data_IF_151281343743
#
_entry.id   IF_151281343743
#
_cell.length_a   1.000
_cell.length_b   1.000
_cell.length_c   1.000
_cell.angle_alpha   90.00
_cell.angle_beta   90.00
_cell.angle_gamma   90.00
#
_symmetry.space_group_name_H-M   'P 1'
#
loop_
_entity.id
_entity.type
_entity.pdbx_description
1 polymer ?
#
# COMPACT_ATOMS: atom_id res chain seq x y z
N UNK A 1 0.20 -17.91 -0.23
CA UNK A 1 -1.32 -17.37 -0.47
C UNK A 1 -1.44 -15.71 -0.07
N UNK A 2 -1.09 -15.00 -1.13
CA UNK A 2 -1.58 -13.32 -1.00
C UNK A 2 -2.99 -13.37 -0.42
N UNK A 3 -3.58 -13.12 0.69
CA UNK A 3 -5.05 -12.98 1.27
C UNK A 3 -5.93 -12.25 0.45
N UNK A 4 -6.98 -12.53 0.19
CA UNK A 4 -8.20 -12.01 -0.15
C UNK A 4 -8.58 -10.88 1.37
N UNK A 5 -7.88 -9.12 1.22
CA UNK A 5 -8.60 -8.41 1.86
C UNK A 5 -10.01 -7.80 1.94
N UNK A 6 -10.55 -7.53 2.82
CA UNK A 6 -11.33 -6.73 2.43
C UNK A 6 -11.30 -5.09 3.01
N UNK A 7 -11.85 -4.00 2.07
CA UNK A 7 -11.66 -2.40 2.75
C UNK A 7 -12.85 -2.67 3.73
N UNK A 8 -11.76 -2.12 5.15
CA UNK A 8 -12.69 -1.24 6.00
C UNK A 8 -13.31 -0.09 5.73
N UNK A 9 -12.41 0.92 5.21
CA UNK A 9 -13.07 2.06 4.82
C UNK A 9 -11.82 2.54 4.40
N UNK A 10 -11.78 3.80 4.19
CA UNK A 10 -11.18 4.93 3.88
C UNK A 10 -10.41 5.67 4.84
N UNK A 11 -9.61 6.35 4.98
CA UNK A 11 -8.79 7.25 5.34
C UNK A 11 -8.43 8.65 4.57
N UNK A 12 -9.52 9.66 5.29
CA UNK A 12 -9.12 11.26 4.01
C UNK A 12 -8.33 12.15 5.41
N UNK A 13 -7.42 12.91 4.55
CA UNK A 13 -6.80 13.99 5.00
C UNK A 13 -7.93 15.15 5.65
N UNK A 14 -9.35 15.54 5.12
CA UNK A 14 -10.40 16.30 5.47
C UNK A 14 -11.15 15.59 4.99
N UNK A 15 -12.33 15.56 5.99
CA UNK A 15 -13.45 15.39 5.57
C UNK A 15 -14.52 16.55 5.38
N UNK A 16 -14.51 17.62 4.96
CA UNK A 16 -14.88 18.52 4.52
C UNK A 16 -16.09 18.32 3.25
N UNK A 17 -15.62 17.58 2.45
CA UNK A 17 -16.83 17.50 1.42
C UNK A 17 -17.35 15.88 1.46
N UNK A 18 -18.36 15.75 2.63
CA UNK A 18 -19.22 14.06 2.99
C UNK A 18 -19.77 14.11 2.10
N UNK A 19 -19.23 13.00 0.84
CA UNK A 19 -19.99 12.24 0.30
C UNK A 19 -19.51 11.20 1.21
N UNK A 20 -20.45 10.53 1.57
CA UNK A 20 -19.42 9.63 2.40
C UNK A 20 -19.05 8.17 1.96
N UNK A 21 -18.28 8.21 0.94
CA UNK A 21 -17.81 7.45 0.15
C UNK A 21 -17.45 7.90 -0.95
N UNK A 22 -15.71 7.04 -1.25
CA UNK A 22 -15.07 7.41 -2.61
C UNK A 22 -15.01 5.82 -3.41
N UNK A 23 -15.67 5.32 -4.83
CA UNK A 23 -15.13 4.39 -5.08
C UNK A 23 -16.45 3.75 -4.81
N UNK A 24 -17.36 3.90 -3.67
CA UNK A 24 -18.00 2.67 -2.97
C UNK A 24 -17.71 2.23 -2.07
N UNK A 25 -16.49 2.95 -1.33
CA UNK A 25 -15.99 2.60 -0.15
C UNK A 25 -16.58 3.78 0.85
N UNK A 26 -16.63 3.53 2.45
CA UNK A 26 -17.07 4.56 3.22
C UNK A 26 -15.85 5.34 3.38
N UNK A 27 -15.77 6.73 3.62
CA UNK A 27 -14.89 7.48 4.86
C UNK A 27 -14.97 6.90 6.31
N UNK A 28 -14.51 6.70 6.70
CA UNK A 28 -14.22 6.30 8.04
C UNK A 28 -13.86 7.75 9.21
N UNK A 29 -12.85 8.38 8.97
CA UNK A 29 -11.86 9.01 9.24
C UNK A 29 -10.80 9.88 8.74
N UNK A 30 -9.95 10.37 9.43
CA UNK A 30 -8.71 10.79 9.30
C UNK A 30 -7.43 10.14 9.77
N UNK A 31 -6.74 10.68 9.95
CA UNK A 31 -4.89 10.33 10.32
C UNK A 31 -5.23 10.54 11.80
N UNK A 32 -5.85 11.35 12.29
CA UNK A 32 -6.47 11.60 13.88
C UNK A 32 -6.73 10.47 14.63
N UNK A 33 -8.08 9.24 13.96
CA UNK A 33 -8.48 8.36 13.89
C UNK A 33 -7.42 7.27 14.10
N UNK A 34 -6.57 6.98 13.45
CA UNK A 34 -5.42 5.82 13.48
C UNK A 34 -5.22 4.60 14.60
N UNK A 35 -4.88 5.48 15.74
CA UNK A 35 -4.88 4.68 16.78
C UNK A 35 -6.19 4.18 17.72
N UNK A 36 -7.36 4.61 17.15
CA UNK A 36 -8.77 4.34 17.16
C UNK A 36 -8.97 2.53 16.84
N UNK A 37 -8.32 3.58 15.42
CA UNK A 37 -8.79 2.61 14.37
C UNK A 37 -8.11 1.22 14.68
N UNK A 38 -6.54 0.83 15.19
CA UNK A 38 -5.85 0.29 15.25
C UNK A 38 -6.22 -0.96 16.39
N UNK A 39 -7.00 -0.52 17.27
CA UNK A 39 -7.78 -1.65 18.54
C UNK A 39 -8.89 -2.33 17.50
N UNK A 40 -9.28 -1.96 16.35
CA UNK A 40 -9.91 -3.22 15.63
C UNK A 40 -9.88 -3.88 14.28
N UNK A 41 -8.59 -2.85 13.67
CA UNK A 41 -8.00 -3.28 12.50
C UNK A 41 -6.59 -3.68 12.38
N UNK A 42 -5.97 -4.36 12.17
CA UNK A 42 -4.93 -4.76 11.98
C UNK A 42 -4.21 -4.25 10.73
N UNK A 43 -4.51 -4.18 9.89
CA UNK A 43 -3.69 -4.00 8.83
C UNK A 43 -4.44 -2.46 7.86
N UNK A 44 -3.45 -1.52 7.57
CA UNK A 44 -3.36 -0.45 6.45
C UNK A 44 -2.54 -0.23 5.64
N UNK A 45 -2.95 0.12 4.51
CA UNK A 45 -2.70 0.28 2.96
C UNK A 45 -2.61 1.89 3.00
N UNK A 46 -1.48 2.38 2.59
CA UNK A 46 -1.26 3.73 1.90
C UNK A 46 -1.09 3.88 0.73
N UNK A 47 -2.37 4.69 0.59
CA UNK A 47 -2.47 4.88 -1.16
C UNK A 47 -1.94 6.64 -1.46
N UNK A 48 -1.17 6.85 -0.48
CA UNK A 48 -1.20 8.05 -0.94
C UNK A 48 0.52 7.66 -1.58
N UNK A 49 0.34 8.13 -2.82
CA UNK A 49 1.15 8.44 -4.11
C UNK A 49 2.45 9.19 -4.06
N UNK A 50 2.93 9.66 -5.07
CA UNK A 50 3.86 11.47 -4.98
C UNK A 50 3.69 12.31 -5.69
N UNK A 51 3.51 13.62 -5.47
CA UNK A 51 3.41 14.74 -6.15
C UNK A 51 4.65 15.55 -5.92
N UNK A 52 5.59 15.42 -6.75
CA UNK A 52 7.20 15.98 -6.21
C UNK A 52 7.91 15.18 -5.54
N UNK A 53 7.59 14.81 -4.65
CA UNK A 53 8.30 13.72 -3.43
C UNK A 53 7.91 12.81 -2.58
N UNK A 54 7.98 11.68 -2.15
CA UNK A 54 7.14 11.10 -1.45
C UNK A 54 7.19 10.98 -0.25
N UNK A 55 7.68 12.36 0.57
CA UNK A 55 7.48 12.60 1.87
C UNK A 55 6.12 12.46 2.94
N UNK A 56 5.10 12.14 2.58
CA UNK A 56 4.09 12.21 2.92
C UNK A 56 3.84 10.57 3.03
N UNK A 57 4.33 10.22 2.12
CA UNK A 57 3.99 8.45 1.60
C UNK A 57 4.90 7.75 2.75
N UNK A 58 6.20 8.82 3.03
CA UNK A 58 7.32 8.20 4.08
C UNK A 58 7.37 8.18 5.47
N UNK A 59 6.05 9.33 6.26
CA UNK A 59 5.39 9.89 7.05
C UNK A 59 4.60 8.34 7.55
N UNK A 60 3.44 8.76 6.66
CA UNK A 60 2.99 7.81 7.24
C UNK A 60 3.02 6.47 7.38
N UNK A 61 3.98 5.96 6.45
CA UNK A 61 4.27 4.59 6.39
C UNK A 61 5.36 4.55 8.00
N UNK A 62 5.97 5.36 8.40
CA UNK A 62 6.55 5.73 9.96
C UNK A 62 5.54 5.54 10.84
N UNK A 63 4.23 6.37 10.66
CA UNK A 63 3.51 6.59 11.37
C UNK A 63 2.93 5.69 11.96
N UNK A 64 2.15 4.24 11.08
CA UNK A 64 1.77 3.38 11.22
C UNK A 64 2.55 1.99 11.41
N UNK A 65 3.51 2.05 11.33
CA UNK A 65 5.05 0.86 11.79
C UNK A 65 4.79 1.02 13.36
N UNK A 66 4.83 2.88 13.75
CA UNK A 66 4.78 3.26 15.70
C UNK A 66 3.80 2.47 15.66
N UNK A 67 2.69 2.63 15.53
CA UNK A 67 1.38 1.92 16.00
C UNK A 67 1.08 0.33 15.60
N UNK A 68 1.95 -0.02 15.45
CA UNK A 68 2.16 -1.55 15.10
C UNK A 68 1.11 -1.95 14.26
N UNK A 69 0.86 -1.59 13.19
CA UNK A 69 -0.27 -1.49 11.82
C UNK A 69 0.85 -2.83 11.21
N UNK A 70 -0.48 -3.80 10.34
CA UNK A 70 0.43 -4.53 9.51
C UNK A 70 0.69 -3.94 8.12
N UNK A 71 1.46 -3.76 7.19
CA UNK A 71 1.31 -3.04 6.34
C UNK A 71 1.50 -4.55 5.46
N UNK A 72 0.54 -4.99 4.45
CA UNK A 72 0.90 -6.16 3.78
C UNK A 72 1.29 -5.52 1.83
N UNK A 73 2.09 -6.70 1.77
CA UNK A 73 2.34 -6.83 0.17
C UNK A 73 0.86 -6.89 -0.58
N UNK A 74 0.46 -6.26 -1.39
CA UNK A 74 -0.75 -5.60 -2.47
C UNK A 74 -0.07 -6.09 -3.68
N UNK A 75 -0.56 -7.33 -4.07
CA UNK A 75 0.03 -7.70 -5.68
C UNK A 75 -1.56 -7.65 -6.57
N UNK A 76 -1.74 -6.60 -7.69
CA UNK A 76 -2.61 -7.13 -8.22
C UNK A 76 -2.67 -8.28 -8.69
N UNK A 77 -3.70 -8.97 -9.11
CA UNK A 77 -4.27 -10.75 -10.13
C UNK A 77 -3.67 -10.27 -11.09
N UNK A 78 -3.50 -9.41 -12.00
CA UNK A 78 -3.20 -9.20 -13.21
C UNK A 78 -1.73 -8.71 -13.60
N UNK A 79 -1.15 -8.81 -12.33
CA UNK A 79 0.83 -8.57 -12.17
C UNK A 79 1.26 -9.95 -12.54
N UNK A 80 2.38 -9.85 -12.68
CA UNK A 80 3.12 -11.10 -12.90
C UNK A 80 4.43 -10.96 -11.66
N UNK A 81 4.35 -11.38 -11.26
CA UNK A 81 5.29 -11.54 -9.65
C UNK A 81 6.27 -13.11 -9.92
N UNK A 82 7.51 -13.40 -10.61
CA UNK A 82 8.65 -14.50 -9.91
C UNK A 82 8.21 -15.02 -8.63
N UNK A 83 8.35 -16.33 -8.34
CA UNK A 83 8.16 -16.69 -7.26
C UNK A 83 9.42 -16.82 -6.32
N UNK A 84 10.61 -16.22 -7.10
CA UNK A 84 12.02 -15.90 -6.71
C UNK A 84 12.00 -14.51 -6.52
N UNK A 85 10.79 -13.67 -6.69
CA UNK A 85 11.45 -12.52 -6.42
C UNK A 85 11.21 -11.84 -4.73
N UNK A 86 11.72 -10.89 -4.34
CA UNK A 86 11.07 -10.79 -2.65
C UNK A 86 10.80 -8.82 -2.32
N UNK A 87 9.59 -9.07 -2.21
CA UNK A 87 8.93 -7.92 -1.82
C UNK A 87 8.25 -7.59 -0.34
N UNK A 88 9.10 -6.09 -0.09
CA UNK A 88 9.11 -6.69 1.22
C UNK A 88 7.41 -5.04 1.62
N UNK A 89 7.33 -5.24 2.90
CA UNK A 89 5.65 -4.65 3.58
C UNK A 89 5.81 -3.76 2.95
N UNK A 90 3.94 -3.30 3.01
CA UNK A 90 3.96 -1.99 2.29
C UNK A 90 4.13 -1.90 0.93
N UNK A 91 4.17 -2.49 0.49
CA UNK A 91 4.55 -2.54 -1.36
C UNK A 91 3.36 -2.60 -1.87
N UNK A 92 3.24 -1.83 -2.89
CA UNK A 92 2.05 -2.20 -3.96
C UNK A 92 2.27 -2.55 -5.24
N UNK A 93 2.04 -3.63 -5.68
CA UNK A 93 2.28 -3.90 -7.41
C UNK A 93 0.78 -3.74 -8.03
N UNK A 94 1.26 -2.96 -8.67
CA UNK A 94 -0.07 -2.62 -10.04
C UNK A 94 -0.14 -3.59 -11.13
N UNK A 95 -0.93 -2.73 -11.66
CA UNK A 95 -1.97 -4.02 -12.88
C UNK A 95 -0.73 -4.21 -14.19
N UNK A 96 -0.39 -5.15 -14.80
CA UNK A 96 0.16 -5.65 -15.23
C UNK A 96 2.06 -5.46 -15.30
N UNK A 97 1.99 -5.15 -13.85
CA UNK A 97 3.85 -4.62 -13.54
C UNK A 97 3.81 -6.25 -14.20
N UNK A 98 5.72 -6.41 -13.97
CA UNK A 98 6.34 -7.80 -14.44
C UNK A 98 7.39 -7.41 -13.73
N UNK A 99 7.83 -8.70 -12.28
CA UNK A 99 8.78 -8.48 -11.73
C UNK A 99 9.58 -10.02 -11.60
N UNK A 100 11.06 -10.05 -12.33
CA UNK A 100 11.08 -10.78 -13.03
C UNK A 100 12.21 -11.65 -11.58
N UNK A 101 12.59 -13.19 -11.95
CA UNK A 101 13.17 -13.80 -10.46
C UNK A 101 14.53 -12.99 -10.35
N UNK A 102 14.60 -13.17 -9.26
CA UNK A 102 15.73 -12.93 -7.86
C UNK A 102 15.74 -11.05 -7.32
N UNK A 103 14.77 -10.24 -8.25
CA UNK A 103 13.84 -8.92 -8.02
C UNK A 103 14.10 -8.77 -6.16
N UNK A 104 14.62 -7.91 -5.78
CA UNK A 104 14.68 -7.13 -4.51
C UNK A 104 13.55 -6.18 -4.53
N UNK A 105 12.67 -6.09 -3.78
CA UNK A 105 11.59 -4.51 -3.91
C UNK A 105 12.32 -4.27 -2.41
N UNK A 106 12.15 -3.07 -2.17
CA UNK A 106 12.12 -2.39 -0.64
C UNK A 106 10.72 -2.52 -0.39
N UNK A 107 10.65 -2.05 0.98
CA UNK A 107 9.47 -1.38 1.75
C UNK A 107 8.43 0.24 1.39
N UNK A 108 7.33 0.18 1.30
CA UNK A 108 6.41 0.95 0.41
C UNK A 108 7.34 2.13 -0.60
N UNK A 109 7.26 0.40 -1.36
CA UNK A 109 6.94 0.85 -2.78
C UNK A 109 5.94 0.91 -3.37
N UNK A 110 5.76 1.55 -4.63
CA UNK A 110 4.72 1.35 -5.65
C UNK A 110 5.34 1.21 -7.04
N UNK A 111 5.40 -0.27 -7.56
CA UNK A 111 5.60 -0.36 -8.55
C UNK A 111 4.43 -0.42 -9.10
N UNK A 112 4.50 0.50 -10.20
CA UNK A 112 3.26 1.06 -10.81
C UNK A 112 2.66 0.17 -12.84
N UNK A 113 1.26 0.56 -12.96
CA UNK A 113 0.98 -0.07 -14.22
C UNK A 113 2.23 -0.38 -15.05
N UNK A 114 2.06 -1.83 -15.46
CA UNK A 114 3.10 -2.34 -16.68
C UNK A 114 4.81 -2.03 -16.34
N UNK A 115 4.97 -1.98 -14.96
CA UNK A 115 6.44 -1.76 -14.99
C UNK A 115 7.20 -3.02 -15.15
N UNK A 116 8.15 -3.07 -16.02
CA UNK A 116 9.11 -4.15 -16.11
C UNK A 116 10.40 -3.96 -15.01
N UNK A 117 10.38 -5.01 -13.89
CA UNK A 117 11.81 -5.10 -13.15
C UNK A 117 12.37 -6.29 -13.47
N UNK A 118 12.97 -6.64 -14.49
CA UNK A 118 14.52 -7.22 -14.60
C UNK A 118 14.97 -8.13 -13.59
N UNK A 119 15.53 -9.47 -13.92
CA UNK A 119 15.70 -10.17 -12.76
C UNK A 119 17.11 -9.52 -12.12
N UNK A 120 17.13 -9.69 -11.19
CA UNK A 120 18.44 -9.47 -9.93
C UNK A 120 18.34 -7.73 -9.11
N UNK A 121 17.34 -7.17 -10.38
CA UNK A 121 17.03 -5.60 -10.05
C UNK A 121 17.09 -5.61 -8.37
N UNK A 122 17.29 -4.44 -8.01
CA UNK A 122 17.25 -4.18 -6.41
C UNK A 122 16.06 -2.42 -6.32
N UNK A 123 14.99 -2.66 -5.76
CA UNK A 123 14.39 -1.19 -5.65
C UNK A 123 14.09 -0.97 -4.78
N UNK A 124 14.60 0.24 -3.81
CA UNK A 124 14.02 0.79 -2.52
C UNK A 124 15.14 0.79 -1.75
#
# INVERSE_FOLDING_TARGET
>A
MLGEFKVAGLVEKDITNIQQENFGYPIIGTDDDLQVFRKKYNYALITVGQIKNPRIRIKLFKQLQKMNYTLPVIISPKAYVSKYAQIDYGTIVMHGAIVNANARIGKNCIINNKTLIEHDAVIG
#
